data_IF_013903850693
#
_entry.id   IF_013903850693
#
_cell.length_a   1.000
_cell.length_b   1.000
_cell.length_c   1.000
_cell.angle_alpha   90.00
_cell.angle_beta   90.00
_cell.angle_gamma   90.00
#
_symmetry.space_group_name_H-M   'P 1'
#
loop_
_entity.id
_entity.type
_entity.pdbx_description
1 polymer ?
#
# COMPACT_ATOMS: atom_id res chain seq x y z
N UNK A 1 1.16 -12.82 26.80
CA UNK A 1 2.19 -12.59 26.10
C UNK A 1 1.38 -10.27 25.78
N UNK A 2 1.06 -10.79 25.29
CA UNK A 2 -0.43 -9.53 25.15
C UNK A 2 -0.26 -7.96 25.77
N UNK A 3 0.54 -8.08 26.37
CA UNK A 3 0.12 -6.70 28.06
C UNK A 3 1.25 -5.70 27.40
N UNK A 4 2.30 -6.44 27.04
CA UNK A 4 3.78 -5.77 26.66
C UNK A 4 3.28 -4.65 25.75
N UNK A 5 2.79 -5.29 24.58
CA UNK A 5 2.09 -5.00 23.39
C UNK A 5 1.08 -3.87 23.59
N UNK A 6 0.23 -4.08 24.43
CA UNK A 6 -0.78 -3.25 24.84
C UNK A 6 -0.37 -2.11 25.78
N UNK A 7 0.79 -2.16 26.57
CA UNK A 7 1.41 -1.06 26.96
C UNK A 7 1.98 -0.27 26.20
N UNK A 8 3.05 -0.45 25.10
CA UNK A 8 3.68 0.21 24.22
C UNK A 8 2.17 0.55 23.15
N UNK A 9 1.70 0.28 22.58
CA UNK A 9 0.11 0.99 22.12
C UNK A 9 -0.27 1.69 22.61
N UNK A 10 -0.67 1.66 23.95
CA UNK A 10 -1.13 2.46 24.93
C UNK A 10 -0.31 4.25 25.02
N UNK A 11 0.87 4.13 25.38
CA UNK A 11 1.96 4.85 25.27
C UNK A 11 1.73 6.07 23.90
N UNK A 12 2.17 5.13 22.78
CA UNK A 12 2.20 5.91 21.30
C UNK A 12 1.13 6.42 20.88
N UNK A 13 -0.44 5.79 21.80
CA UNK A 13 -1.45 6.50 21.10
C UNK A 13 -1.59 7.85 22.67
N UNK A 14 -1.18 7.44 23.36
CA UNK A 14 -1.15 8.68 24.46
C UNK A 14 0.18 10.10 23.97
N UNK A 15 0.93 9.52 23.25
CA UNK A 15 1.44 11.04 22.46
C UNK A 15 1.19 11.17 21.32
N UNK A 16 -0.16 10.72 20.62
CA UNK A 16 -1.02 11.15 19.58
C UNK A 16 -1.61 11.74 20.10
N UNK A 17 -2.63 11.68 21.02
CA UNK A 17 -3.63 12.26 21.56
C UNK A 17 -3.40 13.53 22.10
N UNK A 18 -1.84 14.15 22.53
CA UNK A 18 -1.63 15.02 23.08
C UNK A 18 -1.15 15.96 21.78
N UNK A 19 -0.46 15.21 20.97
CA UNK A 19 -0.33 16.58 19.84
C UNK A 19 -1.24 16.67 18.84
N UNK A 20 -2.53 16.00 18.96
CA UNK A 20 -4.01 16.30 17.96
C UNK A 20 -4.89 16.76 18.91
N UNK A 21 -5.25 16.91 20.28
CA UNK A 21 -5.65 17.82 20.87
C UNK A 21 -6.66 18.76 20.35
N UNK A 22 -6.42 19.67 19.59
CA UNK A 22 -6.87 20.71 18.72
C UNK A 22 -8.37 19.96 17.66
N UNK A 23 -7.99 18.88 17.08
CA UNK A 23 -8.16 18.17 16.06
C UNK A 23 -9.71 16.95 16.71
N UNK A 24 -10.83 17.92 16.93
CA UNK A 24 -11.95 17.11 17.64
C UNK A 24 -12.16 15.83 16.83
N UNK A 25 -12.38 15.17 16.06
CA UNK A 25 -12.87 14.40 15.62
C UNK A 25 -11.59 12.98 15.63
N UNK A 26 -10.29 13.49 15.39
CA UNK A 26 -9.28 12.78 15.41
C UNK A 26 -9.23 12.50 17.47
N UNK A 27 -9.50 13.07 17.94
CA UNK A 27 -9.85 13.51 19.29
C UNK A 27 -9.97 12.45 19.94
N UNK A 28 -11.46 12.27 19.73
CA UNK A 28 -12.19 11.44 20.13
C UNK A 28 -12.05 10.05 19.39
N UNK A 29 -11.80 10.04 17.89
CA UNK A 29 -10.92 8.59 17.72
C UNK A 29 -10.09 7.93 18.45
N UNK A 30 -8.98 8.93 19.24
CA UNK A 30 -7.37 8.46 19.51
C UNK A 30 -8.31 8.05 21.20
N UNK A 31 -9.11 8.91 21.57
CA UNK A 31 -9.63 8.44 22.73
C UNK A 31 -10.22 7.32 22.87
N UNK A 32 -11.03 6.72 21.86
CA UNK A 32 -11.92 5.32 22.06
C UNK A 32 -10.63 4.35 21.47
N UNK A 33 -9.94 4.94 20.72
CA UNK A 33 -8.71 3.81 20.52
C UNK A 33 -8.01 3.63 22.34
N UNK A 34 -7.70 4.31 22.97
CA UNK A 34 -7.03 4.16 23.84
C UNK A 34 -8.00 3.53 25.28
N UNK A 35 -9.74 3.22 24.89
CA UNK A 35 -10.36 2.38 25.76
C UNK A 35 -10.30 0.97 25.23
N UNK A 36 -10.19 0.92 24.10
CA UNK A 36 -10.32 -0.81 23.74
C UNK A 36 -9.12 -1.40 23.61
N UNK A 37 -7.71 -0.58 23.41
CA UNK A 37 -6.19 -1.30 22.78
C UNK A 37 -6.46 -2.89 24.11
N UNK A 38 -6.08 -2.64 24.93
CA UNK A 38 -6.30 -3.63 25.71
C UNK A 38 -7.50 -4.90 25.76
N UNK A 39 -8.33 -4.47 24.66
CA UNK A 39 -9.34 -5.89 24.32
C UNK A 39 -9.13 -6.20 22.84
N UNK A 40 -8.30 -5.50 22.40
CA UNK A 40 -8.31 -6.17 20.94
C UNK A 40 -7.65 -6.82 20.40
N UNK A 41 -7.79 -8.14 20.39
CA UNK A 41 -6.60 -9.53 20.11
C UNK A 41 -5.50 -9.32 19.15
N UNK A 42 -4.56 -9.87 19.61
CA UNK A 42 -3.18 -9.37 18.70
C UNK A 42 -3.19 -9.83 17.21
N UNK A 43 -4.07 -10.98 16.57
CA UNK A 43 -3.91 -10.80 15.19
C UNK A 43 -5.29 -10.59 15.05
N UNK A 44 -5.78 -9.76 15.34
CA UNK A 44 -6.63 -8.54 14.85
C UNK A 44 -6.18 -7.51 14.77
N UNK A 45 -5.00 -6.85 15.83
CA UNK A 45 -4.82 -5.88 15.39
C UNK A 45 -3.33 -6.01 14.20
N UNK A 46 -2.65 -7.19 14.03
CA UNK A 46 -1.84 -7.40 13.06
C UNK A 46 -3.07 -7.12 11.50
N UNK A 47 -4.50 -7.44 11.79
CA UNK A 47 -5.11 -7.32 10.66
C UNK A 47 -5.39 -5.94 10.21
N UNK A 48 -5.63 -5.47 11.37
CA UNK A 48 -6.01 -3.72 10.58
C UNK A 48 -4.77 -2.81 10.23
N UNK A 49 -3.68 -3.44 10.60
CA UNK A 49 -2.14 -2.88 10.66
C UNK A 49 -1.98 -3.01 9.03
N UNK A 50 -2.22 -4.54 8.76
CA UNK A 50 -2.35 -5.06 7.48
C UNK A 50 -2.83 -4.21 6.66
N UNK A 51 -4.58 -4.18 6.78
CA UNK A 51 -5.37 -3.25 5.89
C UNK A 51 -5.25 -1.83 5.93
N UNK A 52 -4.83 -1.28 6.97
CA UNK A 52 -4.09 -0.18 6.93
C UNK A 52 -3.77 -0.03 6.48
N UNK A 53 -2.31 -0.82 5.99
CA UNK A 53 -0.95 -0.50 5.37
C UNK A 53 -0.96 -0.72 4.04
N UNK A 54 -2.39 -1.51 3.76
CA UNK A 54 -2.38 -1.45 2.28
C UNK A 54 -3.03 -0.53 1.15
N UNK A 55 -3.92 0.08 2.11
CA UNK A 55 -4.34 1.21 1.99
C UNK A 55 -3.95 2.74 1.80
N UNK A 56 -3.03 2.71 3.14
CA UNK A 56 -2.20 3.85 3.03
C UNK A 56 -0.66 3.81 2.68
N UNK A 57 0.13 2.66 2.29
CA UNK A 57 1.41 2.79 1.54
C UNK A 57 1.64 2.32 0.50
N UNK A 58 2.90 2.86 -0.34
CA UNK A 58 3.03 2.09 -1.85
C UNK A 58 4.54 2.77 -1.47
N UNK A 59 5.39 1.91 -2.26
CA UNK A 59 6.98 1.81 -2.34
C UNK A 59 6.92 3.87 -2.89
N UNK A 60 7.92 4.46 -2.99
CA UNK A 60 8.96 5.28 -3.86
C UNK A 60 9.70 5.12 -4.88
N UNK A 61 10.15 3.96 -4.48
CA UNK A 61 11.20 3.71 -5.64
C UNK A 61 11.25 2.86 -7.19
N UNK A 62 11.71 3.58 -7.76
CA UNK A 62 11.31 3.35 -9.19
C UNK A 62 11.62 2.31 -9.74
N UNK A 63 12.02 0.88 -9.28
CA UNK A 63 12.48 -0.11 -9.89
C UNK A 63 11.39 -0.88 -9.25
N UNK A 64 10.81 -1.76 -9.40
CA UNK A 64 9.30 -2.71 -9.15
C UNK A 64 10.75 -3.55 -8.18
N UNK A 65 11.60 -4.08 -7.87
CA UNK A 65 12.12 -5.07 -7.12
C UNK A 65 12.53 -4.68 -5.67
N UNK A 66 13.36 -3.27 -5.91
CA UNK A 66 13.38 -2.47 -4.64
C UNK A 66 12.42 -2.04 -3.59
N UNK A 67 11.16 -1.64 -5.03
CA UNK A 67 9.84 -1.20 -4.17
C UNK A 67 9.43 -2.57 -3.38
N UNK A 68 9.16 -3.69 -4.44
CA UNK A 68 8.74 -4.87 -3.10
C UNK A 68 9.43 -5.38 -2.26
N UNK A 69 10.74 -5.35 -1.98
CA UNK A 69 11.70 -5.48 -1.12
C UNK A 69 12.14 -4.75 -0.10
N UNK A 70 11.06 -3.36 -0.24
CA UNK A 70 10.83 -2.24 1.03
C UNK A 70 9.71 -2.58 1.47
N UNK A 71 8.68 -2.65 0.25
CA UNK A 71 7.40 -2.92 1.20
C UNK A 71 6.99 -3.98 1.76
N UNK A 72 7.65 -5.48 1.51
CA UNK A 72 8.21 -6.41 2.04
C UNK A 72 8.70 -6.35 3.46
N UNK A 73 9.49 -6.00 3.39
CA UNK A 73 10.54 -5.63 4.71
C UNK A 73 9.41 -4.91 5.73
N UNK A 74 8.47 -3.96 5.29
CA UNK A 74 7.47 -3.33 6.02
C UNK A 74 6.29 -4.03 6.67
N UNK A 75 5.71 -4.81 5.63
CA UNK A 75 4.72 -5.52 6.03
C UNK A 75 4.93 -7.07 6.45
N UNK A 76 6.36 -7.25 6.29
CA UNK A 76 6.77 -8.18 7.94
C UNK A 76 6.51 -8.11 9.17
N UNK A 77 7.14 -6.26 9.52
CA UNK A 77 7.15 -6.17 10.77
C UNK A 77 5.57 -6.11 11.50
N UNK A 78 4.43 -5.67 10.55
CA UNK A 78 3.28 -6.08 10.62
C UNK A 78 2.39 -7.45 10.86
N UNK A 79 3.08 -8.46 10.23
CA UNK A 79 3.13 -9.87 11.16
C UNK A 79 3.53 -10.07 12.39
N UNK A 80 3.24 -9.75 13.40
CA UNK A 80 3.71 -10.02 14.56
C UNK A 80 3.05 -11.87 15.17
N UNK A 81 2.00 -11.91 14.53
CA UNK A 81 1.49 -13.15 14.43
C UNK A 81 0.78 -13.26 13.35
N UNK A 82 0.60 -14.99 13.13
CA UNK A 82 -0.42 -15.03 12.27
C UNK A 82 -1.45 -14.78 12.12
N UNK A 83 -1.86 -14.30 10.67
CA UNK A 83 -3.32 -13.48 10.14
C UNK A 83 -4.42 -14.53 9.86
N UNK A 84 -5.39 -13.91 10.74
CA UNK A 84 -6.81 -14.87 10.88
C UNK A 84 -7.18 -15.49 9.74
N UNK A 85 -7.70 -16.86 9.91
CA UNK A 85 -7.81 -17.85 8.98
C UNK A 85 -9.81 -17.82 9.27
N UNK A 86 -10.08 -17.26 10.38
CA UNK A 86 -11.54 -17.50 10.51
C UNK A 86 -12.27 -15.79 10.30
N UNK A 87 -13.64 -15.98 10.66
CA UNK A 87 -14.34 -14.42 10.48
C UNK A 87 -14.26 -13.45 12.23
N UNK A 88 -14.12 -14.60 13.24
CA UNK A 88 -14.15 -14.23 14.35
C UNK A 88 -13.61 -12.77 14.59
N UNK A 89 -12.33 -12.49 13.94
CA UNK A 89 -11.92 -11.47 14.20
C UNK A 89 -12.23 -10.19 13.49
N UNK A 90 -13.30 -10.07 12.52
CA UNK A 90 -13.43 -9.26 12.08
C UNK A 90 -15.27 -8.88 12.92
N UNK A 91 -15.61 -9.85 13.43
CA UNK A 91 -16.90 -9.93 14.41
C UNK A 91 -16.83 -9.15 15.84
N UNK A 92 -15.05 -9.56 16.43
CA UNK A 92 -14.54 -9.17 17.43
C UNK A 92 -14.48 -7.52 17.26
N UNK A 93 -13.68 -6.78 16.22
CA UNK A 93 -13.79 -5.60 15.56
C UNK A 93 -14.88 -4.69 15.29
N UNK A 94 -15.93 -5.40 15.14
CA UNK A 94 -16.71 -4.66 14.86
C UNK A 94 -17.70 -4.18 16.13
N UNK A 95 -17.59 -5.43 17.21
CA UNK A 95 -18.23 -4.62 18.30
C UNK A 95 -17.08 -4.06 18.92
N UNK A 96 -16.23 -3.64 18.61
CA UNK A 96 -15.25 -2.83 19.22
C UNK A 96 -15.53 -1.78 18.40
N UNK A 97 -15.94 -1.63 17.56
CA UNK A 97 -15.93 -0.12 16.50
C UNK A 97 -15.22 -0.05 15.89
N UNK A 98 -14.33 -0.87 15.90
CA UNK A 98 -12.55 -0.78 15.02
C UNK A 98 -12.90 -0.67 13.43
N UNK A 99 -14.03 -1.54 12.63
CA UNK A 99 -14.18 -1.92 11.53
C UNK A 99 -16.18 -1.90 11.52
N UNK A 100 -16.54 -1.46 10.25
CA UNK A 100 -17.72 -1.78 10.06
C UNK A 100 -17.86 -2.84 8.90
N UNK A 101 -18.25 -3.89 9.51
CA UNK A 101 -18.61 -5.01 7.82
C UNK A 101 -19.47 -4.20 6.86
N UNK A 102 -19.13 -4.78 6.06
CA UNK A 102 -20.30 -4.60 4.55
C UNK A 102 -20.48 -5.79 3.86
N UNK A 103 -21.88 -5.92 3.21
CA UNK A 103 -22.24 -6.36 2.38
C UNK A 103 -21.72 -6.68 1.19
N UNK A 104 -21.16 -5.74 0.84
CA UNK A 104 -19.87 -5.65 -0.47
C UNK A 104 -18.77 -6.43 0.21
N UNK A 105 -18.31 -7.36 -1.07
CA UNK A 105 -16.96 -8.21 -1.52
C UNK A 105 -16.34 -7.11 -1.67
N UNK A 106 -14.83 -7.09 -0.86
CA UNK A 106 -13.52 -6.54 -1.47
C UNK A 106 -13.16 -6.85 -2.68
N UNK A 107 -12.78 -6.05 -3.10
CA UNK A 107 -11.89 -5.79 -4.19
C UNK A 107 -10.56 -6.73 -3.84
N UNK A 108 -10.49 -7.71 -5.03
CA UNK A 108 -9.16 -8.76 -5.42
C UNK A 108 -7.80 -7.89 -4.53
N UNK A 109 -6.79 -8.12 -3.79
CA UNK A 109 -5.53 -7.48 -3.78
C UNK A 109 -4.88 -6.97 -5.16
N UNK A 110 -4.91 -8.08 -5.62
CA UNK A 110 -4.31 -7.84 -7.21
C UNK A 110 -5.14 -6.65 -7.84
N UNK A 111 -5.52 -5.64 -7.79
CA UNK A 111 -6.86 -5.07 -8.31
C UNK A 111 -6.45 -3.63 -7.79
N UNK A 112 -6.45 -4.06 -6.29
CA UNK A 112 -6.07 -2.53 -5.73
C UNK A 112 -4.57 -2.05 -5.74
N UNK A 113 -3.36 -3.35 -5.65
CA UNK A 113 -1.72 -2.43 -6.19
C UNK A 113 -1.99 -2.38 -7.53
N UNK A 114 -2.58 -2.57 -8.81
CA UNK A 114 -2.02 -2.59 -10.11
C UNK A 114 -2.44 -0.92 -10.04
N UNK A 115 -3.76 -0.47 -9.27
CA UNK A 115 -4.30 0.61 -9.51
C UNK A 115 -3.59 1.90 -8.67
N UNK A 116 -2.91 1.26 -7.69
CA UNK A 116 -1.92 2.18 -6.73
C UNK A 116 -0.44 2.39 -7.54
N UNK A 117 -0.17 1.04 -8.10
CA UNK A 117 1.18 1.00 -8.95
C UNK A 117 1.42 1.26 -9.91
N UNK A 118 0.49 1.59 -10.71
CA UNK A 118 -0.10 1.53 -12.39
C UNK A 118 1.48 1.71 -12.64
N UNK A 119 2.84 2.35 -12.46
CA UNK A 119 3.71 2.87 -13.21
C UNK A 119 4.57 1.37 -13.00
N UNK A 120 4.19 0.41 -12.13
CA UNK A 120 4.90 -0.84 -12.22
C UNK A 120 4.10 -1.54 -12.66
N UNK A 121 2.38 -1.98 -13.05
CA UNK A 121 1.69 -3.14 -13.68
C UNK A 121 1.31 -2.44 -14.61
N UNK A 122 2.21 -1.96 -15.49
CA UNK A 122 2.02 -2.04 -16.82
C UNK A 122 2.86 -2.61 -18.08
N UNK A 123 2.46 -2.36 -18.84
CA UNK A 123 3.46 -2.54 -20.30
C UNK A 123 4.65 -1.93 -20.85
N UNK A 124 4.50 -0.68 -20.84
CA UNK A 124 5.40 0.43 -20.64
C UNK A 124 5.31 0.75 -22.54
N UNK A 125 6.94 1.07 -23.42
CA UNK A 125 6.85 1.42 -24.28
C UNK A 125 7.67 0.10 -25.10
N UNK A 126 7.58 0.18 -26.31
CA UNK A 126 8.09 -0.99 -26.77
C UNK A 126 9.50 -0.80 -27.27
N UNK A 127 10.84 -1.50 -26.76
CA UNK A 127 12.37 -0.85 -27.02
C UNK A 127 12.34 -1.13 -28.72
N UNK A 128 13.05 0.29 -28.79
CA UNK A 128 13.55 0.77 -30.43
C UNK A 128 12.42 0.78 -30.93
N UNK A 129 11.06 1.51 -30.09
CA UNK A 129 10.19 1.74 -31.87
C UNK A 129 9.69 3.11 -31.68
N UNK A 130 8.75 3.49 -32.50
CA UNK A 130 8.73 5.36 -32.78
C UNK A 130 8.37 5.73 -31.74
N UNK A 131 7.62 5.55 -30.88
CA UNK A 131 7.28 5.69 -29.48
C UNK A 131 8.32 6.12 -28.32
N UNK A 132 9.50 5.09 -28.41
CA UNK A 132 10.52 5.16 -27.64
C UNK A 132 11.05 6.26 -28.25
N UNK A 133 11.57 6.39 -29.53
CA UNK A 133 11.60 7.64 -30.03
C UNK A 133 11.35 8.73 -29.40
N UNK A 134 10.14 8.97 -29.77
CA UNK A 134 8.79 10.70 -29.25
C UNK A 134 9.41 10.98 -27.88
N UNK A 135 9.60 9.56 -27.24
CA UNK A 135 9.81 9.42 -25.45
C UNK A 135 10.98 10.05 -25.24
N UNK A 136 12.09 10.08 -26.03
CA UNK A 136 13.25 10.61 -26.02
C UNK A 136 13.50 11.65 -26.02
N UNK A 137 12.73 12.39 -26.99
CA UNK A 137 12.17 13.46 -27.61
C UNK A 137 11.93 14.38 -26.81
N UNK A 138 10.44 13.71 -26.17
CA UNK A 138 9.87 14.45 -24.93
C UNK A 138 10.99 15.03 -24.18
N UNK A 139 11.53 13.51 -23.22
CA UNK A 139 12.68 13.58 -22.15
C UNK A 139 13.90 14.68 -22.66
N UNK A 140 14.27 14.51 -23.38
CA UNK A 140 15.76 15.83 -24.05
C UNK A 140 14.99 17.62 -24.06
N UNK A 141 13.70 17.59 -24.33
CA UNK A 141 13.22 19.17 -24.61
C UNK A 141 12.62 19.29 -22.91
N UNK A 142 12.77 18.47 -21.50
CA UNK A 142 12.04 18.70 -20.48
C UNK A 142 12.93 18.31 -19.57
N UNK A 143 14.73 18.24 -20.55
CA UNK A 143 15.62 18.10 -19.18
C UNK A 143 15.70 17.25 -18.41
N UNK A 144 14.48 16.04 -19.13
CA UNK A 144 14.76 14.76 -17.87
C UNK A 144 15.89 13.46 -18.42
N UNK A 145 16.56 13.20 -17.58
CA UNK A 145 17.53 12.12 -18.13
C UNK A 145 16.98 10.56 -18.32
N UNK A 146 17.20 10.53 -20.00
CA UNK A 146 16.85 9.13 -20.82
C UNK A 146 17.17 8.13 -19.39
N UNK A 147 17.45 8.02 -18.59
CA UNK A 147 18.13 6.91 -17.39
C UNK A 147 17.01 6.81 -16.61
N UNK A 148 15.82 7.65 -16.87
CA UNK A 148 14.04 7.40 -16.55
C UNK A 148 13.65 6.20 -16.95
N UNK A 149 13.91 5.82 -18.28
CA UNK A 149 13.22 5.06 -18.92
C UNK A 149 13.91 3.68 -19.04
N UNK A 150 13.66 2.62 -17.69
CA UNK A 150 14.67 1.52 -17.44
C UNK A 150 13.68 0.47 -18.13
N UNK A 151 14.25 -0.80 -18.81
CA UNK A 151 13.89 -1.96 -18.76
C UNK A 151 12.80 -2.79 -18.10
N UNK A 152 11.34 -2.92 -18.43
CA UNK A 152 10.28 -3.31 -17.83
C UNK A 152 10.53 -4.92 -17.34
N UNK A 153 10.89 -4.51 -15.47
CA UNK A 153 10.66 -6.50 -15.47
C UNK A 153 9.53 -7.03 -15.69
N UNK A 154 8.26 -6.12 -15.63
CA UNK A 154 7.59 -7.33 -16.05
C UNK A 154 7.18 -7.76 -17.46
N UNK A 155 7.86 -7.00 -18.74
CA UNK A 155 8.06 -7.32 -19.78
C UNK A 155 9.25 -7.26 -20.56
N UNK A 156 9.29 -8.29 -21.40
CA UNK A 156 10.46 -8.50 -21.98
C UNK A 156 10.58 -7.79 -23.30
N UNK A 157 11.66 -7.07 -23.38
CA UNK A 157 11.81 -5.47 -24.87
C UNK A 157 10.71 -4.42 -24.88
N UNK A 158 10.26 -4.06 -22.95
CA UNK A 158 9.41 -3.27 -23.25
C UNK A 158 10.63 -2.51 -22.43
N UNK A 159 10.14 -1.13 -21.89
CA UNK A 159 11.03 0.15 -20.87
C UNK A 159 9.78 0.56 -20.50
N UNK A 160 10.09 1.03 -19.47
CA UNK A 160 9.13 1.87 -18.20
C UNK A 160 9.65 3.04 -17.58
N UNK A 161 9.12 4.37 -17.42
CA UNK A 161 9.14 5.06 -16.49
C UNK A 161 9.66 4.74 -14.87
N UNK A 162 10.84 4.91 -14.71
CA UNK A 162 11.18 4.75 -13.61
C UNK A 162 10.37 5.26 -12.00
N UNK A 163 8.99 4.70 -11.95
CA UNK A 163 8.07 5.44 -11.14
C UNK A 163 7.05 4.42 -10.37
N UNK A 164 6.65 4.57 -8.94
CA UNK A 164 5.79 3.41 -8.65
C UNK A 164 4.40 4.18 -9.40
N UNK A 165 3.91 5.51 -9.07
CA UNK A 165 3.05 6.24 -10.06
C UNK A 165 3.10 8.09 -9.84
N UNK A 166 2.12 8.55 -10.01
CA UNK A 166 2.77 9.80 -10.51
C UNK A 166 2.58 11.01 -9.07
N UNK A 167 1.93 10.52 -8.26
CA UNK A 167 2.32 10.80 -6.83
C UNK A 167 3.32 12.04 -6.40
N UNK A 168 4.31 11.47 -6.74
CA UNK A 168 5.75 11.33 -6.26
C UNK A 168 6.59 12.28 -7.79
N UNK A 169 5.58 12.21 -8.39
CA UNK A 169 6.56 13.48 -9.97
C UNK A 169 6.35 14.96 -9.37
N UNK A 170 7.77 15.24 -9.64
CA UNK A 170 7.48 16.85 -9.31
C UNK A 170 6.59 17.26 -10.37
N UNK A 171 5.78 18.55 -9.52
CA UNK A 171 4.74 19.17 -10.45
C UNK A 171 5.27 19.85 -11.74
N UNK A 172 6.36 20.36 -12.09
CA UNK A 172 6.99 20.92 -13.21
C UNK A 172 7.58 19.90 -14.76
N UNK A 173 7.27 17.96 -13.94
CA UNK A 173 8.31 17.21 -14.83
C UNK A 173 6.10 16.65 -14.79
N UNK A 174 5.15 16.78 -14.02
CA UNK A 174 3.84 16.21 -14.48
C UNK A 174 3.34 16.18 -16.05
N UNK A 175 3.25 16.78 -16.72
CA UNK A 175 3.18 17.32 -18.25
C UNK A 175 3.98 16.32 -18.78
N UNK A 176 5.29 16.58 -18.83
CA UNK A 176 6.05 15.67 -19.79
C UNK A 176 6.10 14.07 -19.39
N UNK A 177 5.67 13.92 -18.44
CA UNK A 177 5.92 12.27 -17.66
C UNK A 177 4.68 11.97 -18.07
N UNK A 178 3.86 12.83 -18.34
CA UNK A 178 2.03 12.12 -18.36
C UNK A 178 1.93 11.68 -20.09
N UNK A 179 2.66 12.81 -20.82
CA UNK A 179 2.86 12.86 -22.09
C UNK A 179 3.16 11.23 -22.71
N UNK A 180 4.63 10.68 -21.42
CA UNK A 180 5.57 9.90 -22.16
C UNK A 180 4.25 8.55 -21.49
N UNK A 181 3.74 8.35 -20.79
CA UNK A 181 2.74 7.36 -20.28
C UNK A 181 2.11 7.27 -21.21
N UNK A 182 1.49 7.71 -21.78
CA UNK A 182 0.11 8.17 -22.64
C UNK A 182 0.58 7.23 -24.17
N UNK A 183 2.24 6.97 -23.97
CA UNK A 183 2.83 6.72 -25.37
C UNK A 183 3.39 4.85 -25.23
N UNK A 184 2.16 4.18 -23.27
CA UNK A 184 2.45 3.02 -23.72
C UNK A 184 1.45 2.08 -24.19
N UNK A 185 2.41 1.17 -25.12
CA UNK A 185 1.05 0.04 -25.01
C UNK A 185 -0.21 -0.64 -24.57
N UNK A 186 -1.34 0.20 -24.84
CA UNK A 186 -2.81 -0.14 -24.58
C UNK A 186 -3.58 -1.41 -24.80
N UNK A 187 -2.91 -2.41 -25.29
CA UNK A 187 -3.11 -3.74 -25.93
C UNK A 187 -3.72 -4.29 -24.45
N UNK A 188 -5.00 -4.97 -24.17
CA UNK A 188 -5.61 -5.80 -23.35
C UNK A 188 -4.73 -6.82 -22.91
N UNK A 189 -4.72 -7.55 -23.79
CA UNK A 189 -3.72 -8.87 -23.71
C UNK A 189 -2.28 -8.78 -23.65
N UNK A 190 -1.58 -7.50 -23.47
CA UNK A 190 0.01 -7.33 -23.46
C UNK A 190 -0.69 -6.89 -21.83
N UNK A 191 -1.34 -6.16 -21.54
CA UNK A 191 -1.94 -5.40 -20.00
C UNK A 191 -1.72 -6.54 -19.09
N UNK A 192 -2.65 -7.67 -19.47
CA UNK A 192 -3.31 -9.18 -18.59
C UNK A 192 -1.89 -9.85 -18.90
N UNK A 193 -0.87 -9.95 -19.87
CA UNK A 193 0.51 -10.27 -19.09
C UNK A 193 1.51 -9.77 -18.37
N UNK A 194 1.73 -7.83 -18.21
CA UNK A 194 2.37 -7.10 -17.67
C UNK A 194 1.81 -7.47 -16.29
N UNK A 195 0.43 -7.34 -15.64
CA UNK A 195 0.04 -7.32 -14.68
C UNK A 195 -0.16 -8.99 -14.15
N UNK A 196 -0.06 -9.81 -15.05
CA UNK A 196 0.45 -11.14 -14.43
C UNK A 196 1.40 -11.55 -13.78
N UNK A 197 2.65 -11.01 -14.70
CA UNK A 197 4.08 -10.77 -14.44
C UNK A 197 4.37 -10.28 -13.02
N UNK A 198 3.80 -9.10 -13.34
CA UNK A 198 3.66 -8.78 -11.61
C UNK A 198 3.21 -9.38 -10.63
N UNK A 199 2.39 -9.67 -10.58
CA UNK A 199 1.48 -10.77 -9.43
C UNK A 199 2.46 -11.97 -9.12
N UNK A 200 3.21 -12.47 -10.32
CA UNK A 200 4.56 -13.31 -10.05
C UNK A 200 5.58 -13.18 -9.32
N UNK A 201 6.23 -11.46 -9.80
CA UNK A 201 7.26 -11.24 -8.93
C UNK A 201 6.79 -10.25 -7.21
N UNK A 202 5.54 -10.15 -6.83
CA UNK A 202 4.64 -10.17 -5.57
C UNK A 202 5.19 -10.98 -5.25
N UNK A 203 4.36 -12.45 -5.71
CA UNK A 203 4.61 -13.65 -4.88
C UNK A 203 6.08 -14.06 -4.59
N UNK A 204 6.14 -13.83 -5.31
CA UNK A 204 8.46 -14.49 -4.85
C UNK A 204 8.97 -13.80 -3.88
N UNK A 205 8.32 -12.63 -2.64
CA UNK A 205 8.22 -11.92 -1.66
C UNK A 205 7.39 -12.89 -0.56
N UNK A 206 7.60 -13.34 0.84
CA UNK A 206 6.95 -14.45 1.79
C UNK A 206 5.72 -13.42 2.39
N UNK A 207 6.30 -12.31 2.43
CA UNK A 207 5.07 -11.89 3.64
C UNK A 207 4.26 -11.05 3.04
N UNK A 208 4.30 -10.43 1.34
CA UNK A 208 3.77 -10.07 0.46
C UNK A 208 2.48 -11.25 -0.51
N UNK A 209 3.21 -12.30 -0.60
CA UNK A 209 2.28 -13.13 -0.86
C UNK A 209 1.22 -14.07 0.05
N UNK A 210 1.81 -14.01 1.61
CA UNK A 210 0.90 -14.43 2.85
C UNK A 210 -0.36 -13.17 2.92
N UNK A 211 0.12 -12.29 2.40
CA UNK A 211 -0.78 -11.59 2.89
C UNK A 211 -1.50 -11.33 1.32
N UNK A 212 -1.19 -11.28 0.53
CA UNK A 212 -2.33 -11.67 -0.85
C UNK A 212 -3.38 -12.59 -0.56
N UNK A 213 -2.70 -13.64 -0.62
CA UNK A 213 -3.31 -14.78 -0.25
C UNK A 213 -4.54 -14.82 0.94
N UNK A 214 -4.20 -14.04 1.74
CA UNK A 214 -5.03 -14.03 3.31
C UNK A 214 -6.46 -13.13 2.94
N UNK A 215 -5.83 -11.31 2.41
CA UNK A 215 -6.52 -10.64 1.75
C UNK A 215 -7.82 -11.00 0.52
N UNK A 216 -7.39 -11.80 0.09
CA UNK A 216 -8.13 -12.33 -0.78
C UNK A 216 -9.55 -13.75 -0.18
N UNK A 217 -8.99 -14.24 0.63
CA UNK A 217 -9.78 -14.98 1.77
C UNK A 217 -10.75 -14.75 2.90
N UNK A 218 -10.57 -13.37 2.28
CA UNK A 218 -11.62 -12.35 3.61
C UNK A 218 -12.81 -12.17 3.32
N UNK A 219 -13.84 -12.99 3.83
CA UNK A 219 -15.02 -13.33 3.61
C UNK A 219 -15.97 -12.35 3.36
N UNK A 220 -15.79 -11.54 3.87
CA UNK A 220 -16.99 -10.00 3.62
C UNK A 220 -16.11 -8.85 3.07
N UNK A 221 -16.98 -7.72 2.84
CA UNK A 221 -16.24 -6.47 2.61
C UNK A 221 -16.04 -5.75 4.09
N UNK A 222 -15.09 -4.78 4.21
CA UNK A 222 -15.15 -4.16 5.53
C UNK A 222 -14.43 -2.51 5.44
N UNK A 223 -15.17 -1.43 6.35
CA UNK A 223 -13.90 -0.63 6.17
C UNK A 223 -13.64 -0.37 7.88
N UNK A 224 -12.58 0.27 7.73
CA UNK A 224 -11.79 1.13 8.59
C UNK A 224 -12.45 2.41 9.06
N UNK A 225 -12.94 2.00 10.64
CA UNK A 225 -13.02 3.16 11.32
C UNK A 225 -11.92 4.09 11.59
N UNK A 226 -12.25 5.33 12.27
CA UNK A 226 -11.21 6.34 12.79
C UNK A 226 -11.02 5.57 13.90
N UNK A 227 -11.45 4.89 14.56
CA UNK A 227 -11.06 4.21 15.45
C UNK A 227 -9.88 2.82 15.65
N UNK A 228 -10.79 2.08 14.40
CA UNK A 228 -9.77 1.48 13.69
C UNK A 228 -8.30 1.48 13.20
N UNK A 229 -8.42 2.88 12.25
CA UNK A 229 -7.14 3.64 11.60
C UNK A 229 -6.27 4.11 12.45
N UNK A 230 -6.99 4.81 14.11
CA UNK A 230 -6.12 5.43 15.02
C UNK A 230 -4.92 4.11 15.36
N UNK A 231 -5.73 2.99 15.84
CA UNK A 231 -4.97 1.44 15.94
C UNK A 231 -4.16 1.06 15.08
N UNK A 232 -4.58 0.89 13.84
CA UNK A 232 -4.08 0.16 12.79
C UNK A 232 -2.38 1.58 12.29
N UNK A 233 -2.46 2.68 12.98
CA UNK A 233 -1.39 3.82 12.29
C UNK A 233 -0.48 3.63 13.55
N UNK A 234 -1.14 3.80 14.61
CA UNK A 234 -0.48 3.68 15.82
C UNK A 234 0.29 2.22 16.13
N UNK A 235 0.09 1.33 16.00
CA UNK A 235 0.83 0.00 15.90
C UNK A 235 1.62 0.01 14.38
N UNK A 236 1.68 0.39 13.55
CA UNK A 236 2.78 0.56 12.05
C UNK A 236 3.48 1.41 12.48
N UNK A 237 3.60 2.67 13.13
CA UNK A 237 4.49 3.66 13.21
C UNK A 237 5.09 2.97 14.87
N UNK A 238 4.80 1.82 15.62
CA UNK A 238 5.41 1.38 16.60
C UNK A 238 6.48 0.81 16.20
N UNK A 239 5.93 -0.31 15.31
CA UNK A 239 6.51 -1.25 14.47
C UNK A 239 7.43 -0.61 13.38
N UNK A 240 7.59 0.13 12.68
CA UNK A 240 8.38 0.85 12.01
C UNK A 240 8.17 2.22 11.88
N UNK A 241 8.82 3.13 13.02
CA UNK A 241 8.81 4.44 13.28
C UNK A 241 9.49 5.47 11.91
N UNK A 242 10.33 4.80 11.24
CA UNK A 242 10.43 5.61 9.61
C UNK A 242 9.72 5.59 8.55
N UNK A 243 8.00 4.97 8.78
CA UNK A 243 6.67 5.36 8.18
C UNK A 243 6.50 6.65 8.07
N UNK A 244 5.72 7.02 6.75
CA UNK A 244 5.65 8.95 6.54
C UNK A 244 4.03 8.97 7.84
N UNK A 245 3.46 9.88 8.27
CA UNK A 245 2.24 9.98 8.93
C UNK A 245 1.17 9.83 7.74
N UNK A 246 0.25 9.15 8.52
CA UNK A 246 -0.64 9.14 7.86
C UNK A 246 -1.42 10.30 7.88
N UNK A 247 -2.61 11.26 6.73
CA UNK A 247 -2.86 12.47 7.52
C UNK A 247 -4.10 12.42 7.96
N UNK A 248 -4.77 11.51 7.98
CA UNK A 248 -6.05 10.76 7.65
C UNK A 248 -6.49 9.92 8.83
N UNK A 249 -6.79 10.28 9.98
CA UNK A 249 -7.91 9.63 10.98
C UNK A 249 -9.08 10.03 10.81
#
# INVERSE_FOLDING_TARGET
TDRKEDFDMLSELLVHHVENSKDRMCYTAIKQAINIVDQVDLKALCSLTVINGILSYYPTAGTIRKGLEDLNCVFQSFLMEDLPSDRKWMDHLDVLKAIRISTLNLNRLEQIVWARMEGYACVGIKKDSAEHREANEIMDANQISRSYLVANECMDGYLRFSICNMDRVYPEYRDAVSRILNLYEKADYLLGVARKNFVEIWDSYDSLRKIRVWWNAIPAGLELTSVGRALAITNAKRLVPTLPDVKNI
#
